data_IF_368157533634
#
_entry.id   IF_368157533634
#
_cell.length_a   1.000
_cell.length_b   1.000
_cell.length_c   1.000
_cell.angle_alpha   90.00
_cell.angle_beta   90.00
_cell.angle_gamma   90.00
#
_symmetry.space_group_name_H-M   'P 1'
#
loop_
_entity.id
_entity.type
_entity.pdbx_description
1 polymer ?
#
# COMPACT_ATOMS: atom_id res chain seq x y z
N UNK A 1 7.25 9.92 -8.38
CA UNK A 1 7.38 9.06 -7.29
C UNK A 1 8.49 8.98 -6.30
N UNK A 2 8.37 8.10 -5.28
CA UNK A 2 10.22 7.82 -4.35
C UNK A 2 10.82 7.03 -5.33
N UNK A 3 10.52 6.41 -5.91
CA UNK A 3 12.12 6.00 -7.22
C UNK A 3 13.10 6.66 -7.48
N UNK A 4 12.94 8.56 -7.15
CA UNK A 4 13.87 9.07 -7.52
C UNK A 4 14.74 9.62 -6.44
N UNK A 5 14.05 9.03 -5.04
CA UNK A 5 15.35 9.43 -3.79
C UNK A 5 15.58 8.13 -3.57
N UNK A 6 15.21 7.04 -4.19
CA UNK A 6 16.19 6.14 -3.45
C UNK A 6 17.81 6.22 -3.48
N UNK A 7 18.35 6.27 -4.80
CA UNK A 7 19.93 6.23 -4.50
C UNK A 7 20.13 7.35 -3.57
N UNK A 8 19.61 8.52 -3.30
CA UNK A 8 20.14 9.53 -2.07
C UNK A 8 19.77 8.55 -0.61
N UNK A 9 18.98 7.88 -0.22
CA UNK A 9 18.49 7.55 0.74
C UNK A 9 18.91 6.24 1.11
N UNK A 10 19.91 5.57 0.09
CA UNK A 10 20.70 4.23 0.01
C UNK A 10 22.10 4.69 0.55
N UNK A 11 22.52 6.12 0.37
CA UNK A 11 23.50 6.53 0.68
C UNK A 11 23.77 6.75 1.73
N UNK A 12 22.37 7.13 2.69
CA UNK A 12 22.30 7.74 4.12
C UNK A 12 22.07 6.77 4.78
N UNK A 13 22.07 5.71 4.42
CA UNK A 13 22.11 4.22 5.22
C UNK A 13 22.87 3.49 6.32
N UNK A 14 22.60 3.60 7.75
CA UNK A 14 23.54 3.24 8.62
C UNK A 14 24.61 1.80 7.44
N UNK A 15 25.73 1.84 8.07
CA UNK A 15 26.66 0.69 7.43
C UNK A 15 26.21 -0.64 7.51
N UNK A 16 25.65 -0.88 9.24
CA UNK A 16 24.41 -2.25 9.25
C UNK A 16 23.69 -1.85 10.61
N UNK A 17 22.58 -3.06 10.26
CA UNK A 17 21.33 -2.16 11.51
C UNK A 17 20.88 -3.51 11.13
N UNK A 18 19.93 -3.63 12.52
CA UNK A 18 19.36 -4.95 13.13
C UNK A 18 17.87 -5.24 12.23
N UNK A 19 16.61 -4.85 12.64
CA UNK A 19 15.22 -5.28 11.80
C UNK A 19 14.91 -3.70 11.00
N UNK A 20 14.60 -4.27 9.90
CA UNK A 20 14.04 -2.80 9.66
C UNK A 20 12.70 -2.50 9.90
N UNK A 21 12.04 -1.33 9.98
CA UNK A 21 10.94 -0.94 10.19
C UNK A 21 10.19 0.13 9.03
N UNK A 22 8.81 -0.10 8.58
CA UNK A 22 8.61 1.01 7.92
C UNK A 22 7.17 1.04 8.20
N UNK A 23 6.71 2.08 8.99
CA UNK A 23 5.45 2.38 9.92
C UNK A 23 4.75 2.99 8.76
N UNK A 24 4.95 3.72 7.90
CA UNK A 24 3.98 4.20 6.72
C UNK A 24 4.59 3.85 5.31
N UNK A 25 4.36 2.33 4.88
CA UNK A 25 4.79 1.58 4.45
C UNK A 25 4.27 2.19 2.63
N UNK A 26 2.87 2.58 2.63
CA UNK A 26 2.52 2.93 1.45
C UNK A 26 2.50 2.50 0.70
N UNK A 27 3.53 2.38 -0.54
CA UNK A 27 3.80 1.46 -1.87
C UNK A 27 5.14 0.56 -1.39
N UNK A 28 5.96 0.66 -0.20
CA UNK A 28 7.02 -0.13 0.01
C UNK A 28 8.51 0.06 -0.95
N UNK A 29 8.39 1.60 -1.61
CA UNK A 29 9.43 1.75 -2.64
C UNK A 29 11.03 1.57 -2.17
N UNK A 30 11.12 1.81 -0.50
CA UNK A 30 12.29 1.93 0.33
C UNK A 30 12.36 0.32 0.35
N UNK A 31 11.74 -0.49 0.71
CA UNK A 31 11.88 -2.10 1.51
C UNK A 31 11.99 -3.05 0.50
N UNK A 32 11.24 -3.06 -0.70
CA UNK A 32 11.06 -3.64 -2.13
C UNK A 32 12.79 -3.68 -3.00
N UNK A 33 13.46 -2.09 -2.25
CA UNK A 33 14.94 -1.62 -3.24
C UNK A 33 15.89 -1.98 -2.05
N UNK A 34 15.66 -1.97 -0.97
CA UNK A 34 16.76 -2.76 0.38
C UNK A 34 16.45 -4.29 0.33
N UNK A 35 15.36 -5.05 -0.35
CA UNK A 35 15.39 -6.25 -0.52
C UNK A 35 16.30 -6.77 -1.97
N UNK A 36 15.79 -6.06 -2.73
CA UNK A 36 16.74 -6.36 -4.01
C UNK A 36 18.18 -5.88 -4.17
N UNK A 37 18.80 -5.11 -2.89
CA UNK A 37 19.77 -5.36 -2.69
C UNK A 37 20.45 -6.21 -1.71
N UNK A 38 19.65 -7.30 -1.46
CA UNK A 38 20.08 -8.04 -0.01
C UNK A 38 20.54 -7.41 1.25
N UNK A 39 19.86 -6.21 1.44
CA UNK A 39 20.39 -5.32 2.66
C UNK A 39 19.19 -5.28 3.78
N UNK A 40 18.57 -6.67 3.36
CA UNK A 40 17.69 -6.93 4.84
C UNK A 40 18.06 -8.30 5.77
N UNK A 41 19.18 -8.35 6.21
CA UNK A 41 19.49 -9.92 6.56
C UNK A 41 18.70 -10.55 7.81
N UNK A 42 17.88 -9.23 8.82
CA UNK A 42 17.61 -9.36 9.74
C UNK A 42 16.11 -9.62 9.59
N UNK A 43 15.43 -9.70 8.51
CA UNK A 43 13.77 -9.33 8.37
C UNK A 43 13.13 -7.82 8.28
N UNK A 44 11.91 -7.88 8.28
CA UNK A 44 11.64 -6.35 8.17
C UNK A 44 9.94 -6.31 8.86
N UNK A 45 9.76 -5.29 9.90
CA UNK A 45 8.23 -4.84 10.30
C UNK A 45 7.67 -3.70 9.41
N UNK A 46 6.74 -4.00 8.38
CA UNK A 46 5.47 -3.08 8.04
C UNK A 46 4.75 -2.92 7.89
N UNK A 47 4.35 -1.52 8.91
CA UNK A 47 3.11 -1.58 8.58
C UNK A 47 2.40 -0.05 7.85
N UNK A 48 1.41 0.23 8.30
CA UNK A 48 0.58 1.21 7.39
C UNK A 48 -0.85 1.66 8.69
N UNK A 49 -1.31 2.75 8.69
CA UNK A 49 -3.04 2.56 9.43
C UNK A 49 -3.90 2.60 8.33
N UNK A 50 -3.66 2.15 7.28
CA UNK A 50 -4.56 1.88 6.41
C UNK A 50 -4.89 0.17 6.38
N UNK A 51 -5.87 -0.63 6.59
CA UNK A 51 -6.00 -2.00 6.71
C UNK A 51 -6.42 -2.61 5.51
N UNK A 52 -6.72 -1.85 4.41
CA UNK A 52 -7.05 -2.36 2.99
C UNK A 52 -5.69 -2.15 1.95
N UNK A 53 -4.74 -1.08 2.46
CA UNK A 53 -3.01 -1.59 1.91
C UNK A 53 -2.25 -2.42 2.79
N UNK A 54 -2.49 -2.93 3.65
CA UNK A 54 -1.63 -4.32 4.62
C UNK A 54 -2.25 -5.66 3.89
N UNK A 55 -4.12 -5.14 3.60
CA UNK A 55 -4.52 -6.55 3.25
C UNK A 55 -4.06 -6.93 1.78
N UNK A 56 -3.51 -5.73 0.91
CA UNK A 56 -2.87 -6.19 -0.30
C UNK A 56 -1.29 -6.59 -0.41
N UNK A 57 -0.70 -6.15 0.94
CA UNK A 57 0.48 -7.26 1.14
C UNK A 57 0.31 -8.63 1.39
N UNK A 58 -0.53 -8.58 2.38
CA UNK A 58 -1.00 -9.84 3.11
C UNK A 58 -1.33 -10.91 1.72
N UNK A 59 -2.20 -10.09 0.90
CA UNK A 59 -2.64 -10.77 -0.02
C UNK A 59 -1.50 -11.69 -1.39
N UNK A 60 -0.53 -10.55 -1.46
CA UNK A 60 0.81 -10.90 -2.38
C UNK A 60 1.69 -11.98 -1.73
N UNK A 61 1.84 -11.60 -0.30
CA UNK A 61 2.48 -12.89 0.47
C UNK A 61 1.51 -14.25 0.56
N UNK A 62 0.62 -14.04 0.73
CA UNK A 62 -0.01 -15.91 1.41
C UNK A 62 -0.78 -16.26 0.13
N UNK A 63 -1.44 -15.02 -0.52
CA UNK A 63 -2.63 -15.63 -1.85
C UNK A 63 -2.23 -15.27 -3.41
N UNK A 64 -0.85 -15.39 -3.70
CA UNK A 64 -0.44 -14.59 -5.15
C UNK A 64 -1.55 -15.42 -5.83
N UNK A 65 -1.39 -16.83 -5.65
CA UNK A 65 -2.22 -17.52 -7.66
C UNK A 65 -3.91 -16.55 -7.41
N UNK A 66 -4.37 -16.86 -6.10
CA UNK A 66 -5.54 -16.59 -5.98
C UNK A 66 -6.13 -15.08 -6.73
N UNK A 67 -4.91 -13.89 -6.04
CA UNK A 67 -4.80 -12.52 -6.13
C UNK A 67 -4.63 -12.21 -7.89
N UNK A 68 -3.64 -13.03 -8.53
CA UNK A 68 -3.25 -13.45 -9.60
C UNK A 68 -5.06 -12.90 -10.63
N UNK A 69 -5.53 -14.14 -9.95
CA UNK A 69 -6.32 -14.91 -10.85
C UNK A 69 -8.25 -13.57 -10.70
N UNK A 70 -8.08 -13.12 -9.91
CA UNK A 70 -8.64 -12.12 -9.42
C UNK A 70 -8.54 -10.64 -9.91
N UNK A 71 -7.70 -10.45 -10.14
CA UNK A 71 -6.50 -9.44 -11.18
C UNK A 71 -6.97 -9.05 -12.55
N UNK A 72 -6.64 -10.49 -12.91
CA UNK A 72 -7.17 -10.94 -14.13
C UNK A 72 -8.75 -10.61 -15.14
N UNK A 73 -9.34 -11.03 -13.66
CA UNK A 73 -10.79 -10.87 -14.40
C UNK A 73 -10.97 -9.60 -14.18
N UNK A 74 -10.69 -9.02 -13.23
CA UNK A 74 -10.54 -7.03 -13.19
C UNK A 74 -10.08 -6.62 -14.26
N UNK A 75 -9.04 -7.08 -15.09
CA UNK A 75 -8.74 -6.58 -16.21
C UNK A 75 -9.09 -6.57 -17.35
N UNK A 76 -10.28 -7.53 -17.62
CA UNK A 76 -11.23 -7.44 -18.73
C UNK A 76 -11.60 -6.15 -18.81
N UNK A 77 -12.19 -5.35 -17.79
CA UNK A 77 -13.07 -4.68 -17.54
C UNK A 77 -12.15 -3.27 -16.95
N UNK A 78 -10.92 -2.97 -17.09
CA UNK A 78 -10.06 -1.70 -16.73
C UNK A 78 -10.35 -0.73 -17.38
N UNK A 79 -11.16 -0.31 -18.72
CA UNK A 79 -11.70 0.42 -19.23
C UNK A 79 -13.01 0.49 -19.20
N UNK A 80 -13.86 0.33 -18.21
CA UNK A 80 -14.96 0.36 -18.33
C UNK A 80 -15.81 1.07 -16.98
N UNK A 81 -16.11 2.01 -16.98
CA UNK A 81 -16.52 3.15 -16.22
C UNK A 81 -17.56 2.70 -15.14
N UNK A 82 -18.70 1.87 -15.84
CA UNK A 82 -19.70 1.54 -15.11
C UNK A 82 -19.27 0.69 -13.96
N UNK A 83 -18.50 -0.63 -14.70
CA UNK A 83 -17.60 -1.78 -13.87
C UNK A 83 -16.95 -0.93 -12.45
N UNK A 84 -15.89 -0.16 -12.88
CA UNK A 84 -15.20 0.57 -11.88
C UNK A 84 -16.32 1.34 -10.91
N UNK A 85 -17.15 1.90 -11.21
CA UNK A 85 -18.14 2.12 -10.23
C UNK A 85 -18.70 0.95 -9.13
N UNK A 86 -18.84 0.51 -10.20
CA UNK A 86 -19.60 -1.12 -9.36
C UNK A 86 -18.63 -1.92 -7.98
N UNK A 87 -16.95 -2.17 -8.47
CA UNK A 87 -16.30 -2.16 -7.96
C UNK A 87 -16.41 -1.62 -6.64
N UNK A 88 -16.28 0.12 -7.33
CA UNK A 88 -16.11 0.84 -5.62
C UNK A 88 -17.34 1.08 -4.88
N UNK A 89 -18.23 0.59 -5.22
CA UNK A 89 -19.16 0.95 -4.49
C UNK A 89 -19.58 -0.57 -2.96
N UNK A 90 -18.51 -1.45 -3.66
CA UNK A 90 -18.45 -3.02 -2.95
C UNK A 90 -18.82 -1.86 -1.05
N UNK A 91 -17.57 -1.04 -0.98
CA UNK A 91 -17.15 -1.34 0.69
C UNK A 91 -18.75 -0.06 0.86
N UNK A 92 -19.96 -0.28 0.59
CA UNK A 92 -20.82 0.08 0.70
C UNK A 92 -22.36 -0.59 1.00
N UNK A 93 -21.54 -1.88 0.85
CA UNK A 93 -22.40 -2.70 1.17
C UNK A 93 -22.82 -3.39 2.00
N UNK A 94 -23.66 -4.04 2.86
CA UNK A 94 -23.42 -4.75 4.42
C UNK A 94 -22.56 -6.14 4.02
N UNK A 95 -22.35 -6.86 2.84
CA UNK A 95 -21.76 -7.80 2.71
C UNK A 95 -20.18 -7.84 2.58
N UNK A 96 -19.74 -6.53 2.50
CA UNK A 96 -18.34 -6.06 2.21
C UNK A 96 -17.63 -6.43 3.51
N UNK A 97 -18.12 -6.90 4.47
CA UNK A 97 -17.04 -7.19 5.44
C UNK A 97 -16.83 -8.78 5.56
N UNK A 98 -17.61 -9.52 4.68
CA UNK A 98 -17.98 -10.94 4.29
C UNK A 98 -16.70 -11.21 3.56
N UNK A 99 -16.60 -10.37 2.29
CA UNK A 99 -15.45 -10.55 1.22
C UNK A 99 -14.76 -11.09 2.03
N UNK A 100 -13.84 -12.04 1.34
CA UNK A 100 -12.00 -12.55 1.31
C UNK A 100 -11.30 -11.34 1.71
N UNK A 101 -10.12 -11.11 2.33
CA UNK A 101 -8.60 -10.41 2.14
C UNK A 101 -8.33 -10.32 1.16
N UNK A 102 -8.10 -11.61 -0.04
CA UNK A 102 -7.92 -11.29 -1.30
C UNK A 102 -8.79 -10.99 -2.12
N UNK A 103 -9.97 -11.29 -2.54
CA UNK A 103 -10.66 -9.87 -2.68
C UNK A 103 -11.17 -8.53 -2.23
N UNK A 104 -10.83 -8.04 -0.74
CA UNK A 104 -10.62 -6.82 -0.87
C UNK A 104 -9.52 -6.24 -1.55
N UNK A 105 -8.24 -7.16 -1.46
CA UNK A 105 -7.13 -6.80 -2.12
C UNK A 105 -6.90 -6.58 -3.39
N UNK A 106 -7.49 -7.44 -4.16
CA UNK A 106 -7.78 -7.37 -5.50
C UNK A 106 -9.16 -5.65 -6.57
N UNK A 107 -9.94 -5.62 -5.01
CA UNK A 107 -10.14 -4.54 -5.32
C UNK A 107 -9.66 -3.51 -5.27
N UNK A 108 -8.89 -3.35 -4.08
CA UNK A 108 -7.84 -2.19 -3.63
C UNK A 108 -6.96 -2.00 -5.02
N UNK A 109 -6.46 -2.92 -5.09
CA UNK A 109 -5.06 -2.71 -6.62
C UNK A 109 -6.10 -2.03 -7.95
N UNK A 110 -7.04 -2.77 -7.98
CA UNK A 110 -8.00 -2.29 -9.31
C UNK A 110 -8.43 -1.21 -9.45
N UNK A 111 -8.81 -0.85 -8.03
CA UNK A 111 -9.62 0.94 -7.59
C UNK A 111 -8.26 1.75 -7.90
N UNK A 112 -7.53 1.59 -7.13
CA UNK A 112 -5.81 2.21 -7.39
C UNK A 112 -5.23 2.39 -8.53
N UNK A 113 -5.51 1.35 -9.70
CA UNK A 113 -4.91 1.22 -11.06
C UNK A 113 -5.89 2.25 -11.96
N UNK A 114 -7.25 2.18 -11.66
CA UNK A 114 -7.96 2.73 -12.76
C UNK A 114 -8.72 4.33 -12.09
N UNK A 115 -8.46 4.58 -10.90
CA UNK A 115 -8.54 6.05 -10.68
C UNK A 115 -7.95 7.47 -10.84
N UNK A 116 -8.38 7.95 -11.28
CA UNK A 116 -7.92 8.94 -11.66
C UNK A 116 -6.42 9.42 -10.38
N UNK A 117 -5.55 9.70 -11.64
CA UNK A 117 -4.00 9.84 -10.87
C UNK A 117 -3.30 9.10 -9.78
N UNK A 118 -3.92 7.76 -10.01
CA UNK A 118 -3.81 6.48 -8.73
C UNK A 118 -3.97 7.31 -7.25
N UNK A 119 -4.76 8.35 -7.27
CA UNK A 119 -5.61 8.65 -6.09
C UNK A 119 -5.90 7.91 -5.03
N UNK A 120 -5.41 6.83 -3.91
CA UNK A 120 -6.43 6.57 -3.12
C UNK A 120 -6.87 7.45 -1.86
N UNK A 121 -8.08 7.67 -2.04
CA UNK A 121 -8.75 8.62 -1.32
C UNK A 121 -10.13 7.75 -0.45
N UNK A 122 -10.18 8.39 0.82
CA UNK A 122 -11.58 8.24 1.36
C UNK A 122 -12.42 9.42 1.57
N UNK A 123 -13.55 9.22 1.85
CA UNK A 123 -14.88 9.89 2.48
C UNK A 123 -14.58 9.69 3.93
N UNK A 124 -15.03 10.82 4.74
CA UNK A 124 -15.63 10.65 5.99
C UNK A 124 -15.95 9.39 6.67
N UNK A 125 -16.41 8.52 5.37
CA UNK A 125 -17.20 7.38 6.26
C UNK A 125 -16.19 6.16 5.92
N UNK A 126 -14.80 6.39 5.60
CA UNK A 126 -13.74 5.35 5.44
C UNK A 126 -14.52 4.71 3.83
N UNK A 127 -14.90 5.00 2.90
CA UNK A 127 -15.61 4.86 2.05
C UNK A 127 -14.44 5.24 0.60
N UNK A 128 -14.25 4.52 0.05
CA UNK A 128 -13.47 4.59 -1.31
C UNK A 128 -14.11 5.19 -2.44
N UNK A 129 -13.43 6.78 -2.67
CA UNK A 129 -14.46 8.22 -3.40
C UNK A 129 -13.59 8.72 -4.52
N UNK A 130 -12.85 8.54 -5.08
CA UNK A 130 -12.02 8.39 -6.01
C UNK A 130 -12.89 8.24 -7.42
N UNK A 131 -12.79 9.27 -8.24
CA UNK A 131 -13.18 9.02 -9.66
C UNK A 131 -12.50 8.27 -10.42
N UNK A 132 -12.95 7.65 -11.56
CA UNK A 132 -12.32 7.22 -12.73
C UNK A 132 -11.93 7.66 -13.23
N UNK A 133 -10.27 7.30 -13.28
CA UNK A 133 -9.47 7.58 -13.95
C UNK A 133 -9.11 8.08 -15.79
N UNK A 134 -10.20 7.18 -16.38
CA UNK A 134 -9.93 6.83 -17.88
C UNK A 134 -9.21 6.59 -18.40
N UNK A 135 -8.06 5.86 -18.21
CA UNK A 135 -7.07 5.23 -19.15
C UNK A 135 -7.69 4.38 -19.43
N UNK A 136 -6.88 4.25 -21.09
CA UNK A 136 -6.84 3.55 -22.24
C UNK A 136 -7.05 2.20 -21.71
N UNK A 137 -5.55 1.83 -21.19
CA UNK A 137 -4.82 0.46 -21.60
C UNK A 137 -4.20 0.15 -19.75
N UNK A 138 -4.53 0.50 -18.56
CA UNK A 138 -3.97 0.68 -17.39
C UNK A 138 -3.69 -0.87 -17.01
N UNK A 139 -2.46 -1.06 -16.87
CA UNK A 139 -2.09 -2.64 -16.43
C UNK A 139 -2.44 -2.82 -14.64
N UNK A 140 -3.65 -3.73 -15.06
CA UNK A 140 -3.79 -4.22 -13.78
C UNK A 140 -3.13 -5.28 -12.99
N UNK A 141 -2.98 -6.78 -14.24
CA UNK A 141 -2.53 -7.68 -13.70
C UNK A 141 -0.98 -7.82 -13.84
N UNK A 142 0.32 -7.94 -13.02
CA UNK A 142 1.58 -8.37 -13.27
C UNK A 142 1.45 -9.40 -12.49
N UNK A 143 1.85 -10.46 -13.21
CA UNK A 143 2.40 -11.50 -12.92
C UNK A 143 3.39 -11.90 -12.50
N UNK A 144 4.56 -11.58 -12.95
CA UNK A 144 5.88 -11.54 -12.46
C UNK A 144 6.24 -11.16 -10.97
N UNK A 145 5.57 -9.31 -10.96
CA UNK A 145 5.74 -8.49 -9.96
C UNK A 145 5.25 -9.25 -8.72
N UNK A 146 4.04 -9.68 -9.23
CA UNK A 146 3.23 -10.30 -8.42
C UNK A 146 4.24 -11.34 -7.48
N UNK A 147 4.53 -12.45 -7.92
CA UNK A 147 5.61 -13.19 -7.43
C UNK A 147 7.14 -12.82 -7.06
N UNK A 148 7.51 -11.41 -7.43
CA UNK A 148 8.71 -11.00 -7.14
C UNK A 148 8.13 -10.68 -5.69
N UNK A 149 7.04 -9.80 -5.81
CA UNK A 149 6.38 -9.14 -4.38
C UNK A 149 6.12 -10.44 -3.53
N UNK A 150 5.60 -12.01 -3.68
CA UNK A 150 5.64 -12.74 -2.90
C UNK A 150 6.56 -13.21 -2.31
N UNK A 151 8.00 -13.46 -3.38
CA UNK A 151 9.21 -13.92 -2.21
C UNK A 151 9.67 -12.29 -1.79
N UNK A 152 9.94 -11.51 -1.71
CA UNK A 152 10.37 -10.06 -0.61
C UNK A 152 9.58 -10.19 0.35
N UNK A 153 8.02 -10.55 0.28
CA UNK A 153 7.44 -10.56 1.40
C UNK A 153 7.66 -11.74 2.70
N UNK A 154 8.08 -12.84 2.40
CA UNK A 154 7.98 -14.08 3.28
C UNK A 154 9.49 -13.57 4.60
N UNK A 155 8.93 -14.10 5.31
CA UNK A 155 9.26 -13.50 6.49
C UNK A 155 9.04 -12.41 7.11
N UNK A 156 8.55 -11.63 6.44
CA UNK A 156 8.05 -9.98 7.13
C UNK A 156 6.76 -10.10 7.63
N UNK A 157 6.79 -9.53 8.79
CA UNK A 157 6.20 -8.99 9.64
C UNK A 157 4.91 -7.72 9.06
N UNK A 158 3.92 -8.44 8.95
CA UNK A 158 2.66 -6.73 8.24
C UNK A 158 1.61 -7.04 9.48
N UNK A 159 1.81 -5.06 9.75
CA UNK A 159 0.48 -4.99 11.00
C UNK A 159 -0.04 -3.63 10.30
N UNK A 160 -1.02 -3.95 10.75
CA UNK A 160 -2.27 -2.08 11.03
C UNK A 160 -2.07 -1.86 12.07
N UNK A 161 -1.36 -0.71 12.06
CA UNK A 161 -1.76 0.16 13.32
C UNK A 161 -0.91 1.56 12.80
N UNK A 162 -1.17 2.81 14.64
CA UNK A 162 -0.15 3.52 14.21
C UNK A 162 0.69 3.51 14.09
N UNK A 163 1.85 4.55 13.57
CA UNK A 163 2.97 4.86 13.38
C UNK A 163 3.88 4.58 14.94
N UNK A 164 3.51 5.12 15.91
CA UNK A 164 4.15 5.15 17.28
C UNK A 164 4.02 3.81 17.83
N UNK A 165 3.40 2.56 16.96
CA UNK A 165 3.52 0.92 17.67
C UNK A 165 5.12 0.37 17.62
N UNK A 166 5.82 1.21 16.82
CA UNK A 166 7.61 1.38 16.16
C UNK A 166 7.88 1.11 17.50
N UNK A 167 7.55 2.34 18.64
CA UNK A 167 8.02 2.44 20.19
C UNK A 167 8.02 1.04 20.98
N UNK A 168 7.48 0.29 20.86
CA UNK A 168 7.43 -0.94 20.92
C UNK A 168 8.01 -1.87 20.74
N UNK A 169 8.31 -1.86 19.32
CA UNK A 169 8.77 -2.93 18.73
C UNK A 169 10.39 -2.73 18.29
N UNK A 170 10.61 -1.50 17.88
CA UNK A 170 12.12 -1.29 17.69
C UNK A 170 13.37 -1.82 18.69
N UNK A 171 14.20 -2.33 18.72
CA UNK A 171 14.87 -2.54 19.50
C UNK A 171 16.52 -1.37 19.08
N UNK A 172 17.17 -1.32 20.08
CA UNK A 172 18.93 -0.17 20.11
C UNK A 172 19.57 -0.89 18.42
N UNK A 173 19.56 -0.55 17.86
CA UNK A 173 20.33 -0.86 16.62
C UNK A 173 19.81 -1.19 15.28
N UNK A 174 18.11 -1.27 15.48
CA UNK A 174 17.44 -1.29 14.60
C UNK A 174 17.47 0.02 13.61
N UNK A 175 16.71 -0.25 12.32
CA UNK A 175 16.50 0.98 11.34
C UNK A 175 15.19 1.19 11.14
N UNK A 176 14.20 2.20 11.21
CA UNK A 176 13.38 2.64 11.58
C UNK A 176 13.04 4.15 10.06
N UNK A 177 12.46 3.75 9.44
CA UNK A 177 12.24 4.62 7.94
C UNK A 177 10.80 5.28 8.52
N UNK A 178 10.62 6.39 8.92
CA UNK A 178 9.61 7.22 8.53
C UNK A 178 9.41 8.23 7.46
N UNK A 179 8.13 8.16 6.87
CA UNK A 179 8.09 8.57 5.88
C UNK A 179 6.25 8.94 5.66
N UNK A 180 6.02 9.83 6.45
CA UNK A 180 4.26 10.10 7.35
C UNK A 180 4.16 11.46 5.94
N UNK A 181 2.56 11.17 5.96
CA UNK A 181 1.61 11.95 4.58
C UNK A 181 2.66 13.39 4.81
N UNK A 182 2.46 14.70 3.78
CA UNK A 182 2.91 15.68 3.91
C UNK A 182 1.51 16.57 4.72
N UNK A 183 2.35 17.48 5.19
CA UNK A 183 0.95 18.50 6.21
C UNK A 183 0.86 19.85 4.70
N UNK A 184 0.03 19.27 4.94
CA UNK A 184 -0.66 20.72 3.42
C UNK A 184 -0.38 21.70 3.65
N UNK A 185 0.35 22.21 2.34
CA UNK A 185 1.38 23.91 2.45
C UNK A 185 -0.11 24.50 2.84
N UNK A 186 -1.24 24.77 2.11
CA UNK A 186 -2.55 25.30 2.32
C UNK A 186 -3.92 24.67 2.39
N UNK A 187 -4.88 25.56 2.85
CA UNK A 187 -6.08 25.25 3.66
C UNK A 187 -7.23 24.30 2.10
N UNK A 188 -6.63 24.47 0.62
CA UNK A 188 -7.07 23.85 -0.28
C UNK A 188 -6.39 22.59 -0.26
N UNK A 189 -5.25 22.35 0.03
CA UNK A 189 -4.22 21.07 -0.77
C UNK A 189 -4.44 19.66 0.16
N UNK A 190 -5.54 19.30 0.26
CA UNK A 190 -6.44 18.41 0.95
C UNK A 190 -5.71 16.47 0.16
N UNK A 191 -4.52 17.06 0.01
CA UNK A 191 -3.83 15.24 -0.35
C UNK A 191 -3.21 14.62 0.59
N UNK A 192 -3.77 14.61 2.09
CA UNK A 192 -3.75 14.07 3.81
C UNK A 192 -4.91 12.65 3.56
N UNK A 193 -5.56 13.29 2.96
CA UNK A 193 -6.93 12.17 3.07
C UNK A 193 -6.63 10.65 2.69
N UNK A 194 -5.09 9.67 2.95
CA UNK A 194 -5.31 8.33 3.44
C UNK A 194 -5.86 7.67 3.98
N UNK A 195 -6.45 8.04 5.44
CA UNK A 195 -6.97 7.41 5.78
C UNK A 195 -8.35 8.52 6.12
N UNK A 196 -9.26 7.87 6.92
CA UNK A 196 -10.41 9.03 7.81
C UNK A 196 -10.07 9.78 8.60
N UNK A 197 -8.98 9.50 9.46
CA UNK A 197 -8.41 10.60 9.92
C UNK A 197 -7.13 11.59 9.60
N UNK A 198 -7.16 12.70 9.47
CA UNK A 198 -6.08 13.14 8.60
C UNK A 198 -5.31 13.39 9.70
N UNK A 199 -3.59 13.33 8.60
CA UNK A 199 -2.54 13.80 9.87
C UNK A 199 -1.90 14.88 9.89
N UNK A 200 -2.20 15.22 11.24
CA UNK A 200 -1.87 16.89 11.57
C UNK A 200 -0.44 17.46 11.79
N UNK A 201 -0.15 18.77 12.33
CA UNK A 201 0.59 19.16 13.08
C UNK A 201 1.11 18.82 14.47
N UNK A 202 0.08 18.20 15.25
CA UNK A 202 0.18 17.12 15.91
C UNK A 202 0.31 15.73 16.84
N UNK A 203 0.48 15.09 15.47
CA UNK A 203 0.54 13.71 14.92
C UNK A 203 2.17 13.72 14.83
#
# INVERSE_FOLDING_TARGET
>A
GKGQLLPELTRRLPVQFGRYHEPFVGGGALFFHLYNQGLLPNGAILSDYNPELIRCYQAFRDNPHTLIKLLQEHEQHRSHREYFLEVRSWDRRPDFAQRSDVERAARTIFLNRTCYNGLYRLNQKGQFNAPFGNYKNPLICDPDNIWAAHQALQGVELAVGDFANVLNQAQPGDFVYFDPPYVPVSLTASFTSYTAQSFGPHD
#
